data_IF_547059033710
#
_entry.id   IF_547059033710
#
_cell.length_a   1.000
_cell.length_b   1.000
_cell.length_c   1.000
_cell.angle_alpha   90.00
_cell.angle_beta   90.00
_cell.angle_gamma   90.00
#
_symmetry.space_group_name_H-M   'P 1'
#
loop_
_entity.id
_entity.type
_entity.pdbx_description
1 polymer ?
#
# COMPACT_ATOMS: atom_id res chain seq x y z
N UNK A 1 52.70 -20.68 -21.31
CA UNK A 1 52.06 -20.85 -20.28
C UNK A 1 51.75 -19.87 -18.46
N UNK A 2 51.19 -19.12 -18.37
CA UNK A 2 51.36 -18.20 -17.67
C UNK A 2 50.25 -17.22 -18.10
N UNK A 3 48.85 -17.31 -17.98
CA UNK A 3 47.69 -15.84 -17.67
C UNK A 3 47.76 -15.46 -16.46
N UNK A 4 47.99 -14.59 -15.99
CA UNK A 4 47.66 -13.90 -15.16
C UNK A 4 46.41 -12.61 -15.36
N UNK A 5 44.88 -12.93 -15.32
CA UNK A 5 44.59 -11.56 -15.04
C UNK A 5 43.75 -11.48 -13.71
N UNK A 6 42.84 -10.40 -13.74
CA UNK A 6 42.30 -9.64 -12.53
C UNK A 6 42.90 -9.22 -11.58
N UNK A 7 43.32 -7.70 -11.45
CA UNK A 7 43.44 -6.66 -10.08
C UNK A 7 42.54 -5.84 -10.77
N UNK A 8 41.20 -5.57 -11.38
CA UNK A 8 40.14 -4.15 -10.87
C UNK A 8 39.29 -4.45 -10.30
N UNK A 9 38.67 -6.02 -8.97
CA UNK A 9 37.60 -6.12 -8.65
C UNK A 9 38.09 -5.19 -6.59
N UNK A 10 39.21 -5.57 -6.79
CA UNK A 10 39.56 -4.97 -5.17
C UNK A 10 39.45 -3.63 -4.93
N UNK A 11 39.52 -2.56 -6.01
CA UNK A 11 39.31 -1.34 -5.31
C UNK A 11 37.70 -0.62 -4.88
N UNK A 12 36.94 -1.77 -5.36
CA UNK A 12 35.57 -1.48 -5.01
C UNK A 12 35.25 -1.87 -3.47
N UNK A 13 35.76 -2.74 -3.11
CA UNK A 13 35.29 -2.82 -1.79
C UNK A 13 35.76 -2.09 -0.42
N UNK A 14 36.85 -1.18 -0.89
CA UNK A 14 37.36 -0.29 0.08
C UNK A 14 36.60 0.75 0.44
N UNK A 15 35.44 1.20 -0.75
CA UNK A 15 34.53 2.66 -0.67
C UNK A 15 33.28 2.49 0.49
N UNK A 16 33.25 1.09 0.83
CA UNK A 16 32.18 0.52 1.90
C UNK A 16 32.55 0.92 3.42
N UNK A 17 33.65 1.29 3.71
CA UNK A 17 33.63 1.06 5.47
C UNK A 17 33.77 2.38 5.88
N UNK A 18 33.26 3.60 5.08
CA UNK A 18 32.94 4.46 5.70
C UNK A 18 32.09 5.37 5.28
N UNK A 19 30.57 5.28 5.94
CA UNK A 19 29.72 5.71 6.21
C UNK A 19 28.84 5.28 6.72
N UNK A 20 29.15 4.89 8.33
CA UNK A 20 28.17 4.43 9.08
C UNK A 20 27.42 5.66 9.89
N UNK A 21 26.27 5.98 8.98
CA UNK A 21 25.96 7.62 9.83
C UNK A 21 23.85 7.22 9.40
N UNK A 22 23.32 7.04 10.45
CA UNK A 22 21.73 7.30 10.28
C UNK A 22 21.50 6.01 8.97
N UNK A 23 21.11 4.91 9.26
CA UNK A 23 19.94 3.95 9.35
C UNK A 23 18.83 3.83 9.64
N UNK A 24 17.74 3.96 9.57
CA UNK A 24 16.48 3.47 10.37
C UNK A 24 16.34 2.11 10.77
N UNK A 25 16.16 1.87 12.13
CA UNK A 25 16.10 0.26 12.19
C UNK A 25 15.11 -0.18 11.54
N UNK A 26 15.54 -1.66 10.54
CA UNK A 26 14.68 -2.79 10.54
C UNK A 26 13.59 -3.38 11.09
N UNK A 27 12.35 -3.88 10.83
CA UNK A 27 11.37 -4.58 11.67
C UNK A 27 11.70 -5.41 11.84
N UNK A 28 12.27 -5.93 13.20
CA UNK A 28 12.46 -7.45 13.78
C UNK A 28 12.04 -8.21 13.10
N UNK A 29 12.97 -10.07 12.87
CA UNK A 29 12.77 -10.86 12.42
C UNK A 29 12.25 -11.21 13.49
N UNK A 30 10.98 -12.84 13.34
CA UNK A 30 10.90 -13.50 14.16
C UNK A 30 12.14 -14.25 15.11
N UNK A 31 12.40 -13.48 16.45
CA UNK A 31 13.00 -14.59 17.28
C UNK A 31 14.49 -14.23 18.13
N UNK A 32 13.56 -12.24 18.40
CA UNK A 32 14.25 -11.79 19.47
C UNK A 32 13.43 -11.97 20.84
N UNK A 33 13.47 -12.81 21.88
CA UNK A 33 12.92 -12.86 23.26
C UNK A 33 12.50 -11.11 23.88
N UNK A 34 11.32 -10.47 23.12
CA UNK A 34 10.65 -9.72 23.57
C UNK A 34 10.59 -9.60 25.40
N UNK A 35 11.48 -9.75 26.23
CA UNK A 35 12.11 -9.68 27.34
C UNK A 35 12.60 -8.06 27.80
N UNK A 36 12.08 -6.76 26.88
CA UNK A 36 12.26 -5.99 26.96
C UNK A 36 11.07 -4.64 27.85
N UNK A 37 11.16 -4.68 28.85
CA UNK A 37 10.18 -3.94 29.41
C UNK A 37 9.85 -2.47 28.64
N UNK A 38 8.67 -2.92 27.79
CA UNK A 38 8.10 -1.70 26.82
C UNK A 38 6.95 -1.04 27.99
N UNK A 39 7.65 -0.26 28.52
CA UNK A 39 7.34 1.24 29.21
C UNK A 39 5.93 1.72 28.52
N UNK A 40 4.80 1.97 28.58
CA UNK A 40 3.61 3.17 27.45
C UNK A 40 4.56 4.49 27.03
N UNK A 41 5.96 5.38 28.06
CA UNK A 41 6.34 5.59 27.29
C UNK A 41 7.37 5.63 26.34
N UNK A 42 7.49 4.68 26.36
CA UNK A 42 8.37 4.68 24.75
C UNK A 42 7.62 4.54 23.74
N UNK A 43 6.29 3.91 23.54
CA UNK A 43 5.40 4.25 22.70
C UNK A 43 5.34 5.29 22.27
N UNK A 44 4.93 6.54 23.46
CA UNK A 44 4.59 7.85 23.61
C UNK A 44 5.68 8.30 22.69
N UNK A 45 6.80 8.23 23.04
CA UNK A 45 8.29 8.77 22.69
C UNK A 45 7.94 8.35 20.90
N UNK A 46 7.90 7.43 20.60
CA UNK A 46 7.62 7.04 19.38
C UNK A 46 7.13 7.67 18.77
N UNK A 47 5.58 7.96 19.13
CA UNK A 47 4.52 8.88 18.45
C UNK A 47 4.19 10.08 18.76
N UNK A 48 5.33 10.33 19.39
CA UNK A 48 5.49 12.25 19.63
C UNK A 48 5.13 12.93 18.28
N UNK A 49 5.77 12.68 17.16
CA UNK A 49 5.40 14.01 15.99
C UNK A 49 4.35 12.85 15.26
N UNK A 50 3.55 13.43 15.20
CA UNK A 50 1.94 13.03 13.57
C UNK A 50 3.00 13.76 12.82
N UNK A 51 3.07 13.71 11.43
CA UNK A 51 3.00 13.99 10.22
C UNK A 51 2.09 15.19 10.03
N UNK A 52 2.21 15.96 8.91
CA UNK A 52 1.00 16.79 8.34
C UNK A 52 -0.05 16.12 7.94
N UNK A 53 -1.21 16.95 8.46
CA UNK A 53 -2.04 16.55 7.89
C UNK A 53 -3.04 16.95 7.10
N UNK A 54 -3.19 16.09 5.48
CA UNK A 54 -4.05 16.89 4.26
C UNK A 54 -5.58 16.33 4.76
N UNK A 55 -6.72 17.70 4.25
CA UNK A 55 -7.69 17.76 4.32
C UNK A 55 -8.20 17.51 2.88
N UNK A 56 -7.93 16.12 2.44
CA UNK A 56 -8.48 15.88 1.34
C UNK A 56 -9.51 14.46 1.35
N UNK A 57 -10.33 14.00 0.38
CA UNK A 57 -10.71 12.59 0.60
C UNK A 57 -9.92 11.43 -0.26
N UNK A 58 -9.48 10.38 -0.10
CA UNK A 58 -8.55 9.47 -0.85
C UNK A 58 -9.01 9.62 -1.83
N UNK A 59 -10.49 9.72 -2.86
CA UNK A 59 -10.46 9.64 -4.03
C UNK A 59 -10.45 10.39 -4.76
N UNK A 60 -10.23 11.72 -4.19
CA UNK A 60 -10.09 12.94 -4.54
C UNK A 60 -8.28 13.31 -4.95
N UNK A 61 -7.56 12.34 -3.80
CA UNK A 61 -6.02 12.52 -4.06
C UNK A 61 -6.02 11.15 -6.05
N UNK A 62 -6.55 10.24 -6.04
CA UNK A 62 -6.92 9.48 -7.21
C UNK A 62 -7.04 10.30 -7.97
N UNK A 63 -8.02 10.75 -8.07
CA UNK A 63 -8.36 11.63 -9.33
C UNK A 63 -7.45 12.60 -9.55
N UNK A 64 -7.03 13.53 -8.88
CA UNK A 64 -5.72 14.34 -8.80
C UNK A 64 -4.51 13.37 -9.85
N UNK A 65 -4.32 12.26 -9.68
CA UNK A 65 -3.47 11.76 -10.17
C UNK A 65 -3.98 10.95 -11.49
N UNK A 66 -5.20 10.78 -11.50
CA UNK A 66 -5.75 10.35 -13.16
C UNK A 66 -5.31 11.92 -13.97
N UNK A 67 -5.77 12.65 -13.42
CA UNK A 67 -5.42 13.76 -14.06
C UNK A 67 -4.31 14.54 -14.55
N UNK A 68 -3.03 14.11 -13.48
CA UNK A 68 -1.74 14.58 -13.98
C UNK A 68 -0.78 13.52 -14.41
N UNK A 69 -1.55 12.28 -14.19
CA UNK A 69 -0.64 10.88 -14.93
C UNK A 69 -1.66 10.01 -15.32
N UNK A 70 -2.29 9.91 -16.04
CA UNK A 70 -3.81 8.95 -16.71
C UNK A 70 -3.00 7.53 -16.60
N UNK A 71 -1.81 7.19 -17.55
CA UNK A 71 -1.24 6.14 -18.08
C UNK A 71 -0.18 5.69 -17.44
N UNK A 72 -0.14 6.20 -15.94
CA UNK A 72 1.03 5.79 -15.12
C UNK A 72 0.55 4.38 -13.94
N UNK A 73 1.01 3.29 -13.80
CA UNK A 73 0.39 2.39 -13.24
C UNK A 73 -0.02 2.76 -11.57
N UNK A 74 -1.08 2.46 -11.80
CA UNK A 74 -1.70 2.61 -10.44
C UNK A 74 -1.67 1.07 -9.08
N UNK A 75 -2.25 0.39 -10.18
CA UNK A 75 -1.70 -0.83 -9.42
C UNK A 75 -1.06 -1.94 -10.06
N UNK A 76 -0.65 -2.48 -9.79
CA UNK A 76 0.43 -4.20 -10.24
C UNK A 76 -0.19 -5.20 -8.99
N UNK A 77 -0.82 -6.31 -9.69
CA UNK A 77 -1.25 -7.63 -8.94
C UNK A 77 -0.59 -8.75 -10.08
N UNK A 78 -0.66 -9.78 -9.55
CA UNK A 78 -0.80 -11.03 -9.84
C UNK A 78 -1.41 -11.44 -11.33
N UNK A 79 -2.55 -10.91 -10.97
CA UNK A 79 -3.91 -11.00 -12.12
C UNK A 79 -3.88 -9.84 -13.02
N UNK A 80 -2.82 -9.25 -13.25
CA UNK A 80 -2.59 -8.07 -13.97
C UNK A 80 -2.18 -6.60 -13.68
N UNK A 81 -2.53 -5.69 -14.32
CA UNK A 81 -2.29 -4.16 -13.95
C UNK A 81 -3.03 -3.16 -14.38
N UNK A 82 -2.98 -2.13 -13.74
CA UNK A 82 -3.99 -0.82 -13.91
C UNK A 82 -3.55 0.45 -14.17
N UNK A 83 -3.72 1.10 -15.08
CA UNK A 83 -2.89 2.52 -14.94
C UNK A 83 -4.63 2.99 -14.28
N UNK A 84 -3.93 4.75 -13.72
CA UNK A 84 -4.60 5.62 -13.12
C UNK A 84 -6.05 5.59 -13.66
N UNK A 85 -6.21 5.61 -15.20
CA UNK A 85 -7.28 5.62 -16.15
C UNK A 85 -8.21 4.82 -15.93
N UNK A 86 -7.64 3.57 -15.97
CA UNK A 86 -8.18 2.41 -15.95
C UNK A 86 -8.61 2.07 -14.40
N UNK A 87 -8.02 2.52 -13.51
CA UNK A 87 -8.68 2.28 -11.79
C UNK A 87 -10.07 3.24 -11.45
N UNK A 88 -9.91 4.50 -12.30
CA UNK A 88 -10.92 5.53 -11.96
C UNK A 88 -12.15 4.86 -13.17
N UNK A 89 -11.97 4.12 -14.05
CA UNK A 89 -13.09 4.52 -14.95
C UNK A 89 -13.52 2.98 -14.29
N UNK A 90 -13.08 2.03 -13.82
CA UNK A 90 -13.75 0.60 -13.22
C UNK A 90 -14.37 1.00 -12.26
N UNK A 91 -13.85 1.41 -11.08
CA UNK A 91 -14.19 2.38 -10.00
C UNK A 91 -15.64 3.03 -10.45
N UNK A 92 -15.28 3.80 -11.11
CA UNK A 92 -16.87 4.40 -11.70
C UNK A 92 -17.98 3.62 -11.91
N UNK A 93 -17.35 3.10 -12.76
CA UNK A 93 -18.20 2.09 -13.44
C UNK A 93 -19.21 1.34 -12.24
N UNK A 94 -18.34 0.60 -11.21
CA UNK A 94 -18.72 -0.50 -10.38
C UNK A 94 -19.53 0.88 -9.03
N UNK A 95 -18.97 2.32 -9.02
CA UNK A 95 -19.86 2.92 -8.33
C UNK A 95 -21.72 3.23 -8.50
N UNK A 96 -21.28 3.28 -9.87
CA UNK A 96 -22.87 3.62 -10.67
C UNK A 96 -23.71 1.85 -10.26
N UNK A 97 -23.26 1.19 -10.44
CA UNK A 97 -23.96 -0.19 -9.88
C UNK A 97 -24.45 -0.67 -8.90
N UNK A 98 -23.46 0.20 -7.62
CA UNK A 98 -23.80 0.50 -6.00
C UNK A 98 -25.13 1.39 -5.98
N UNK A 99 -25.12 2.39 -6.61
CA UNK A 99 -26.12 3.11 -6.49
C UNK A 99 -27.35 2.81 -7.39
N UNK A 100 -27.49 2.54 -8.59
CA UNK A 100 -28.62 2.05 -9.31
C UNK A 100 -28.83 0.62 -8.88
N UNK A 101 -28.17 0.00 -8.86
CA UNK A 101 -28.54 -1.63 -8.84
C UNK A 101 -29.14 -2.29 -7.03
N UNK A 102 -28.48 -1.18 -6.48
CA UNK A 102 -27.98 -1.47 -5.13
C UNK A 102 -28.86 -0.76 -3.99
N UNK A 103 -28.79 0.70 -4.46
CA UNK A 103 -29.21 1.72 -3.72
C UNK A 103 -28.33 1.65 -2.60
N UNK A 104 -27.03 1.62 -2.56
CA UNK A 104 -25.76 1.99 -1.59
C UNK A 104 -26.40 3.78 -1.27
N UNK A 105 -26.44 4.09 0.02
CA UNK A 105 -26.36 5.55 0.30
C UNK A 105 -25.01 5.87 1.25
N UNK A 106 -24.83 7.07 1.36
CA UNK A 106 -23.52 7.68 1.96
C UNK A 106 -23.95 6.94 3.11
N UNK A 107 -22.74 6.65 4.12
CA UNK A 107 -22.49 6.47 5.37
C UNK A 107 -22.78 4.42 5.73
N UNK A 108 -22.92 4.23 4.55
CA UNK A 108 -23.76 2.41 4.87
C UNK A 108 -22.27 2.05 4.67
N UNK A 109 -22.15 0.60 5.12
CA UNK A 109 -21.25 -0.42 4.91
C UNK A 109 -21.77 -1.19 4.38
N UNK A 110 -20.54 -1.70 2.98
CA UNK A 110 -20.38 -2.21 1.86
C UNK A 110 -19.64 -3.58 2.57
N UNK A 111 -20.07 -4.85 2.51
CA UNK A 111 -19.45 -6.25 2.27
C UNK A 111 -18.58 -6.42 1.56
N UNK A 112 -16.98 -6.33 1.25
CA UNK A 112 -16.35 -7.33 0.24
C UNK A 112 -15.94 -7.91 0.54
N UNK A 113 -15.96 -9.13 0.15
CA UNK A 113 -15.42 -10.47 -0.41
C UNK A 113 -15.14 -11.05 -1.57
N UNK A 114 -13.98 -10.55 -1.79
CA UNK A 114 -12.96 -10.78 -2.85
C UNK A 114 -11.68 -11.56 -3.02
N UNK A 115 -11.13 -12.35 -3.94
CA UNK A 115 -9.91 -13.10 -3.85
C UNK A 115 -9.20 -11.70 -4.22
N UNK A 116 -7.90 -11.99 -3.40
CA UNK A 116 -6.48 -11.13 -3.39
C UNK A 116 -6.47 -10.52 -5.19
N UNK A 117 -6.13 -9.43 -5.66
CA UNK A 117 -6.44 -9.17 -6.68
C UNK A 117 -6.49 -7.76 -7.12
N UNK A 118 -6.97 -7.42 -8.27
CA UNK A 118 -7.40 -6.50 -8.97
C UNK A 118 -8.42 -5.60 -8.88
N UNK A 119 -9.12 -6.34 -8.41
CA UNK A 119 -10.86 -6.00 -7.68
C UNK A 119 -10.83 -5.23 -6.42
N UNK A 120 -10.20 -5.89 -5.94
CA UNK A 120 -10.17 -5.65 -4.43
C UNK A 120 -9.70 -3.28 -4.08
N UNK A 121 -8.72 -3.31 -4.89
CA UNK A 121 -8.68 -1.53 -5.20
C UNK A 121 -9.87 -0.88 -5.78
N UNK A 122 -10.05 -1.67 -7.04
CA UNK A 122 -11.21 -0.82 -7.67
C UNK A 122 -12.29 -1.15 -6.38
N UNK A 123 -13.16 -1.93 -6.38
CA UNK A 123 -14.06 -2.37 -5.20
C UNK A 123 -14.10 -0.87 -4.37
N UNK A 124 -12.71 -1.04 -2.87
CA UNK A 124 -12.86 -0.25 -2.12
C UNK A 124 -13.08 1.84 -2.50
N UNK A 125 -12.12 1.53 -3.67
CA UNK A 125 -12.42 2.87 -4.15
C UNK A 125 -13.54 3.46 -4.98
N UNK A 126 -14.52 2.84 -5.68
CA UNK A 126 -16.18 2.84 -5.71
C UNK A 126 -16.56 2.93 -4.66
N UNK A 127 -16.52 2.47 -3.43
CA UNK A 127 -17.61 2.32 -2.71
C UNK A 127 -17.18 3.69 -1.42
N UNK A 128 -15.79 4.15 -1.41
CA UNK A 128 -15.49 5.54 -0.77
C UNK A 128 -15.87 6.54 -1.89
N UNK A 129 -16.04 6.20 -2.93
CA UNK A 129 -16.23 7.50 -3.87
C UNK A 129 -17.86 7.77 -3.58
N UNK A 130 -18.75 6.71 -3.15
CA UNK A 130 -20.22 6.98 -3.03
C UNK A 130 -20.08 7.61 -1.63
N UNK A 131 -19.15 7.97 -0.67
CA UNK A 131 -19.34 7.99 0.29
C UNK A 131 -20.05 7.06 1.58
N UNK A 132 -19.65 5.54 1.18
CA UNK A 132 -20.01 4.60 1.92
C UNK A 132 -18.57 4.30 2.42
N UNK A 133 -18.46 3.09 3.56
CA UNK A 133 -17.77 2.76 4.55
C UNK A 133 -17.47 0.66 3.12
N UNK A 134 -16.02 0.74 3.78
CA UNK A 134 -16.22 -0.98 3.27
C UNK A 134 -15.92 -1.71 4.82
N UNK A 135 -16.02 -3.11 4.37
CA UNK A 135 -15.48 -4.31 5.41
C UNK A 135 -14.57 -5.00 4.65
N UNK A 136 -13.61 -5.55 4.78
CA UNK A 136 -12.82 -6.40 3.74
C UNK A 136 -13.22 -7.85 4.71
N UNK A 137 -13.63 -9.01 3.88
CA UNK A 137 -14.03 -10.29 4.42
C UNK A 137 -12.67 -11.16 3.98
N UNK A 138 -12.01 -11.56 4.83
CA UNK A 138 -11.33 -12.80 4.01
C UNK A 138 -11.83 -14.09 3.65
N UNK A 139 -11.33 -13.97 2.14
CA UNK A 139 -11.88 -15.50 1.42
C UNK A 139 -10.95 -16.71 1.54
N UNK A 140 -10.25 -16.27 2.53
CA UNK A 140 -8.77 -17.38 2.46
C UNK A 140 -9.05 -18.40 3.55
N UNK A 141 -9.77 -17.58 4.29
CA UNK A 141 -10.15 -18.63 5.79
C UNK A 141 -10.64 -19.59 5.57
N UNK A 142 -9.93 -21.13 5.84
CA UNK A 142 -10.47 -22.53 5.94
C UNK A 142 -11.50 -22.49 6.49
N UNK A 143 -12.54 -23.08 6.25
CA UNK A 143 -13.90 -23.56 7.04
C UNK A 143 -13.33 -24.41 7.96
N UNK A 144 -13.51 -24.06 9.05
CA UNK A 144 -12.79 -25.20 10.25
C UNK A 144 -13.94 -26.34 10.29
#
# INVERSE_FOLDING_TARGET
>A
MGSQGTDSDDLFDRSLSSSRSSSPPTPAGPGSSIHQTNTIDSVWKWNATAPPTLNACVHELVQTRVDLTPDAIAIKAWDGVLSYQQLASEAAHFARQLIDSYQVVPGEKVLVALERGLLIPVAVLAIIQIGAAFVLLDTASPES
#
